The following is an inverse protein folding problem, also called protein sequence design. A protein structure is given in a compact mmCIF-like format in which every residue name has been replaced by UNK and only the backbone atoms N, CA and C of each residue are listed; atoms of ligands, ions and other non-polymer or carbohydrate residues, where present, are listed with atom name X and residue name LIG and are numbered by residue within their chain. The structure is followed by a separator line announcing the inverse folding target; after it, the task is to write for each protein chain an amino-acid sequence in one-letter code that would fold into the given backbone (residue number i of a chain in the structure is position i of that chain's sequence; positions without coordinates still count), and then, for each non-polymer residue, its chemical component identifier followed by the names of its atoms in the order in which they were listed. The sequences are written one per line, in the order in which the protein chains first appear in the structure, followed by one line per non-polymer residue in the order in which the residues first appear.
data_IF_973715555208
#
_entry.id   IF_973715555208
#
_cell.length_a   1.000
_cell.length_b   1.000
_cell.length_c   1.000
_cell.angle_alpha   90.00
_cell.angle_beta   90.00
_cell.angle_gamma   90.00
#
_symmetry.space_group_name_H-M   'P 1'
#
loop_
_entity.id
_entity.type
_entity.pdbx_description
1 polymer ?
#
# COMPACT_ATOMS: atom_id res chain seq x y z
N UNK A 1 -29.78 -21.82 -15.91
CA UNK A 1 -29.53 -21.02 -17.20
C UNK A 1 -28.97 -19.71 -17.40
N UNK A 2 -27.33 -19.55 -16.50
CA UNK A 2 -26.56 -18.37 -16.87
C UNK A 2 -26.50 -18.09 -17.56
N UNK A 3 -27.10 -16.71 -18.48
CA UNK A 3 -26.60 -16.22 -19.97
C UNK A 3 -25.15 -15.22 -19.53
N UNK A 4 -24.05 -16.00 -19.75
CA UNK A 4 -22.91 -15.30 -19.83
C UNK A 4 -22.90 -14.36 -20.83
N UNK A 5 -23.24 -13.28 -20.71
CA UNK A 5 -23.72 -12.01 -21.61
C UNK A 5 -21.64 -11.82 -21.59
N UNK A 6 -21.22 -12.01 -22.52
CA UNK A 6 -19.76 -11.42 -22.94
C UNK A 6 -19.97 -10.07 -23.27
N UNK A 7 -19.74 -9.33 -22.62
CA UNK A 7 -19.43 -7.88 -22.81
C UNK A 7 -18.28 -7.96 -23.72
N UNK A 8 -18.54 -8.02 -25.02
CA UNK A 8 -17.66 -7.77 -26.05
C UNK A 8 -17.27 -6.21 -26.04
N UNK A 9 -16.78 -5.52 -25.05
CA UNK A 9 -15.96 -4.07 -25.23
C UNK A 9 -14.99 -4.47 -26.21
N UNK A 10 -14.66 -3.05 -27.01
CA UNK A 10 -13.29 -3.43 -27.96
C UNK A 10 -11.92 -3.17 -27.26
N UNK A 11 -10.96 -4.28 -27.85
CA UNK A 11 -10.23 -4.83 -26.99
C UNK A 11 -9.30 -3.75 -26.37
N UNK A 12 -9.09 -2.23 -26.72
CA UNK A 12 -8.40 -1.27 -26.38
C UNK A 12 -8.77 -1.43 -24.78
N UNK A 13 -10.03 -1.04 -24.31
CA UNK A 13 -10.62 -0.73 -22.97
C UNK A 13 -9.84 -1.83 -22.19
N UNK A 14 -9.63 -2.70 -22.38
CA UNK A 14 -9.68 -3.76 -21.20
C UNK A 14 -7.76 -3.54 -20.97
N UNK A 15 -7.19 -2.85 -21.92
CA UNK A 15 -5.46 -2.63 -21.91
C UNK A 15 -5.32 -1.06 -21.15
N UNK A 16 -6.35 -0.47 -21.68
CA UNK A 16 -6.69 0.65 -21.25
C UNK A 16 -6.62 1.00 -19.51
N UNK A 17 -7.39 -0.64 -18.92
CA UNK A 17 -7.76 -0.66 -17.74
C UNK A 17 -6.34 -1.07 -17.03
N UNK A 18 -5.93 -1.82 -17.33
CA UNK A 18 -4.98 -2.63 -17.61
C UNK A 18 -4.13 -1.57 -17.38
N UNK A 19 -3.42 -0.88 -17.88
CA UNK A 19 -2.62 0.66 -17.82
C UNK A 19 -2.50 1.23 -16.34
N UNK A 20 -4.25 2.22 -16.50
CA UNK A 20 -4.79 2.80 -15.40
C UNK A 20 -4.63 2.12 -14.08
N UNK A 21 -4.83 0.64 -13.75
CA UNK A 21 -5.14 0.35 -12.83
C UNK A 21 -3.17 -0.11 -11.86
N UNK A 22 -2.44 -0.53 -13.24
CA UNK A 22 -1.24 -0.98 -12.48
C UNK A 22 -0.35 0.67 -12.14
N UNK A 23 -0.73 1.81 -13.15
CA UNK A 23 0.07 2.97 -12.59
C UNK A 23 -0.42 3.68 -11.45
N UNK A 24 -1.92 3.65 -11.03
CA UNK A 24 -2.88 4.01 -10.06
C UNK A 24 -1.85 3.31 -8.64
N UNK A 25 -1.60 1.67 -9.02
CA UNK A 25 -1.74 1.03 -7.78
C UNK A 25 0.13 1.19 -7.42
N UNK A 26 1.15 1.69 -8.26
CA UNK A 26 2.50 1.91 -8.33
C UNK A 26 2.48 3.37 -7.38
N UNK A 27 1.58 3.92 -7.62
CA UNK A 27 1.49 5.64 -7.10
C UNK A 27 1.10 5.49 -6.17
N UNK A 28 -0.10 4.46 -5.43
CA UNK A 28 -0.46 4.45 -4.10
C UNK A 28 0.30 3.53 -3.62
N UNK A 29 1.17 2.54 -4.39
CA UNK A 29 1.98 1.83 -3.52
C UNK A 29 3.47 3.04 -2.69
N UNK A 30 3.66 4.10 -4.13
CA UNK A 30 5.17 4.45 -3.41
C UNK A 30 4.05 6.23 -2.64
N UNK A 31 3.05 6.40 -2.25
CA UNK A 31 2.70 6.83 -1.21
C UNK A 31 2.32 5.99 0.06
N UNK A 32 2.58 4.73 0.62
CA UNK A 32 1.85 3.63 1.42
C UNK A 32 3.49 3.80 1.68
N UNK A 33 4.38 4.12 0.71
CA UNK A 33 5.61 3.55 2.03
C UNK A 33 6.32 4.28 3.41
N UNK A 34 5.72 5.53 3.41
CA UNK A 34 5.93 6.65 4.36
C UNK A 34 5.18 5.76 5.50
N UNK A 35 3.92 5.77 5.57
CA UNK A 35 2.66 5.44 6.47
C UNK A 35 3.16 3.49 6.96
N UNK A 36 3.58 2.50 6.07
CA UNK A 36 3.89 1.43 6.00
C UNK A 36 4.89 1.23 7.34
N UNK A 37 6.24 2.23 6.75
CA UNK A 37 7.18 2.00 7.53
C UNK A 37 7.19 2.78 9.02
N UNK A 38 6.08 3.78 9.03
CA UNK A 38 6.09 4.08 10.23
C UNK A 38 4.96 2.68 11.12
N UNK A 39 4.72 2.06 10.78
CA UNK A 39 4.08 0.67 11.07
C UNK A 39 5.14 0.00 11.26
N UNK A 40 5.96 -0.21 10.40
CA UNK A 40 7.29 -1.04 10.70
C UNK A 40 8.02 -0.75 11.94
N UNK A 41 8.17 0.59 11.90
CA UNK A 41 8.92 1.10 13.10
C UNK A 41 8.36 1.06 14.58
N UNK A 42 7.15 1.43 14.35
CA UNK A 42 5.95 0.74 15.64
C UNK A 42 5.88 -0.24 16.03
N UNK A 43 6.06 -1.50 15.36
CA UNK A 43 6.13 -3.05 15.59
C UNK A 43 7.72 -2.61 16.14
N UNK A 44 8.35 -2.67 15.69
CA UNK A 44 9.96 -2.52 16.16
C UNK A 44 10.40 -2.19 17.61
N UNK A 45 9.98 -0.60 17.89
CA UNK A 45 9.90 -0.18 19.13
C UNK A 45 8.81 -0.71 19.99
N UNK A 46 7.66 -1.23 19.64
CA UNK A 46 7.32 -1.58 20.78
C UNK A 46 6.81 -3.19 21.22
N UNK A 47 6.24 -3.61 19.86
CA UNK A 47 6.52 -5.29 20.24
C UNK A 47 7.71 -5.88 20.46
N UNK A 48 8.65 -5.72 19.32
CA UNK A 48 10.08 -6.71 19.80
C UNK A 48 10.64 -5.98 20.55
N UNK A 49 10.16 -4.70 21.15
CA UNK A 49 10.86 -3.93 22.37
C UNK A 49 10.81 -4.81 23.56
N UNK A 50 9.35 -4.89 23.82
CA UNK A 50 8.57 -5.67 24.19
C UNK A 50 8.67 -6.66 25.15
N UNK A 51 9.34 -7.93 23.53
CA UNK A 51 10.06 -8.99 23.85
C UNK A 51 11.70 -8.84 24.42
N UNK A 52 11.65 -7.78 24.56
CA UNK A 52 13.37 -7.77 24.18
C UNK A 52 14.04 -8.45 23.50
N UNK A 53 14.02 -7.72 22.73
CA UNK A 53 14.33 -8.32 20.71
C UNK A 53 15.29 -7.55 20.23
N UNK A 54 14.83 -5.66 20.75
CA UNK A 54 15.50 -4.48 20.32
C UNK A 54 15.44 -3.35 21.65
N UNK A 55 16.51 -2.72 21.31
CA UNK A 55 16.56 -1.62 22.94
C UNK A 55 15.13 -0.36 22.04
N UNK A 56 14.57 -0.29 22.78
CA UNK A 56 13.21 1.12 22.64
C UNK A 56 13.88 2.32 22.39
N UNK A 57 13.46 2.77 21.34
CA UNK A 57 14.07 4.21 21.10
C UNK A 57 13.29 4.95 22.09
N UNK A 58 13.82 5.80 22.70
CA UNK A 58 13.16 7.09 23.32
C UNK A 58 12.99 8.27 23.15
N UNK A 59 13.18 8.41 21.85
CA UNK A 59 12.67 9.26 21.15
C UNK A 59 11.52 9.76 21.35
N UNK A 60 10.25 8.22 20.78
CA UNK A 60 9.14 8.66 20.96
C UNK A 60 8.58 7.76 22.28
N UNK A 61 9.31 7.30 22.96
CA UNK A 61 8.41 6.81 24.39
C UNK A 61 7.58 7.65 25.27
N UNK A 62 7.72 8.83 25.22
CA UNK A 62 7.36 9.90 26.02
C UNK A 62 5.81 10.05 25.48
N UNK A 63 5.47 9.89 24.64
CA UNK A 63 4.21 10.24 23.84
C UNK A 63 3.21 9.06 24.01
N UNK A 64 3.86 7.77 25.00
CA UNK A 64 2.82 6.72 25.29
C UNK A 64 2.49 6.55 23.94
N UNK A 65 2.66 4.87 24.31
CA UNK A 65 2.19 3.53 23.17
C UNK A 65 1.06 3.89 22.39
N UNK A 66 -0.02 4.48 22.68
CA UNK A 66 -1.46 4.74 22.17
C UNK A 66 -1.17 5.80 20.52
N UNK A 67 -0.40 6.60 21.24
CA UNK A 67 -0.14 7.83 20.69
C UNK A 67 0.70 7.29 18.84
N UNK A 68 1.63 6.30 19.24
CA UNK A 68 2.45 5.39 18.29
C UNK A 68 1.71 4.71 17.30
N UNK A 69 1.00 4.08 18.00
CA UNK A 69 -0.07 3.44 16.75
C UNK A 69 -0.85 4.16 15.75
N UNK A 70 -1.61 5.08 16.75
CA UNK A 70 -2.29 6.18 16.08
C UNK A 70 -2.08 6.64 15.29
N UNK A 71 -0.46 7.38 15.43
CA UNK A 71 0.15 7.72 14.01
C UNK A 71 0.14 7.03 12.69
N UNK A 72 1.10 5.49 12.99
CA UNK A 72 1.02 4.90 12.42
C UNK A 72 -0.03 4.36 11.72
N UNK A 73 -1.12 3.97 12.42
CA UNK A 73 -2.42 2.75 11.70
C UNK A 73 -3.23 4.05 11.04
N UNK A 74 -3.34 5.26 11.70
CA UNK A 74 -4.67 6.15 11.11
C UNK A 74 -4.17 6.54 9.65
N UNK A 75 -3.16 6.73 9.27
CA UNK A 75 -2.39 6.86 7.42
C UNK A 75 -2.72 5.57 6.67
N UNK A 76 -2.19 4.57 7.23
CA UNK A 76 -1.99 3.38 6.46
C UNK A 76 -3.86 2.75 6.27
N UNK A 77 -4.58 3.01 7.12
CA UNK A 77 -5.75 3.00 7.32
C UNK A 77 -6.65 3.65 6.04
N UNK A 78 -6.16 5.20 6.14
CA UNK A 78 -6.97 6.18 4.69
C UNK A 78 -6.25 5.64 3.24
N UNK A 79 -5.00 5.48 3.73
CA UNK A 79 -4.73 5.08 1.98
C UNK A 79 -5.03 3.40 1.63
N UNK A 80 -5.17 2.96 2.60
CA UNK A 80 -6.17 1.46 2.28
C UNK A 80 -7.35 1.61 1.61
N UNK A 81 -8.45 2.70 2.59
CA UNK A 81 -9.37 3.15 1.46
C UNK A 81 -9.49 3.62 0.60
N UNK A 82 -7.94 4.79 0.03
CA UNK A 82 -7.97 5.13 -1.30
C UNK A 82 -7.76 4.68 -2.30
N UNK A 83 -6.60 3.33 -1.80
CA UNK A 83 -6.57 2.44 -2.88
C UNK A 83 -7.82 1.78 -2.93
N UNK A 84 -8.75 0.70 -2.18
CA UNK A 84 -9.70 0.31 -2.10
C UNK A 84 -10.81 1.12 -3.38
N UNK A 85 -11.10 2.48 -3.18
CA UNK A 85 -11.72 3.36 -3.82
C UNK A 85 -10.93 3.30 -4.82
N UNK A 86 -10.08 3.94 -5.44
CA UNK A 86 -9.30 3.71 -6.68
C UNK A 86 -9.42 2.51 -7.40
N UNK A 87 -9.09 1.53 -6.86
CA UNK A 87 -9.08 0.13 -8.07
C UNK A 87 -10.74 0.06 -8.11
N UNK A 88 -11.56 0.04 -7.22
CA UNK A 88 -12.65 -0.43 -7.48
C UNK A 88 -13.46 0.53 -8.87
N UNK A 89 -13.45 1.90 -8.77
CA UNK A 89 -13.36 2.45 -9.82
C UNK A 89 -13.37 2.57 -11.21
N UNK A 90 -11.61 1.96 -11.14
CA UNK A 90 -10.82 1.90 -12.46
C UNK A 90 -11.52 0.18 -12.62
N UNK A 91 -11.77 -0.51 -11.78
CA UNK A 91 -12.27 -2.12 -12.21
C UNK A 91 -13.96 -2.25 -12.59
N UNK A 92 -14.60 -0.76 -12.26
CA UNK A 92 -16.24 -0.74 -12.50
C UNK A 92 -16.32 -0.17 -14.15
N UNK A 93 -15.16 1.10 -13.91
CA UNK A 93 -14.85 1.72 -15.45
C UNK A 93 -14.85 0.84 -16.30
N UNK A 94 -13.68 0.15 -16.53
CA UNK A 94 -12.73 -0.38 -17.50
C UNK A 94 -13.41 -1.64 -17.28
N UNK A 95 -14.47 -2.12 -16.81
CA UNK A 95 -14.82 -3.90 -16.65
C UNK A 95 -13.83 -4.67 -16.80
N UNK A 96 -12.47 -4.64 -16.29
CA UNK A 96 -11.86 -5.62 -16.21
C UNK A 96 -11.85 -6.79 -15.04
N UNK A 97 -12.68 -7.87 -15.91
CA UNK A 97 -12.95 -9.05 -14.99
C UNK A 97 -11.34 -9.97 -14.73
N UNK A 98 -10.62 -9.92 -13.42
CA UNK A 98 -10.23 -11.27 -13.20
C UNK A 98 -9.74 -11.36 -11.89
N UNK A 99 -9.86 -12.63 -11.57
CA UNK A 99 -9.62 -13.56 -10.42
C UNK A 99 -8.12 -13.04 -10.11
N UNK A 100 -7.10 -12.51 -10.67
CA UNK A 100 -5.70 -12.03 -10.38
C UNK A 100 -5.72 -10.58 -10.54
N UNK A 101 -6.82 -9.70 -10.53
CA UNK A 101 -6.70 -8.08 -10.88
C UNK A 101 -6.79 -7.68 -9.36
N UNK A 102 -6.93 -7.91 -8.55
CA UNK A 102 -7.05 -7.63 -6.94
C UNK A 102 -5.10 -7.96 -6.88
N UNK A 103 -4.86 -9.12 -6.75
CA UNK A 103 -3.32 -9.85 -6.60
C UNK A 103 -2.85 -9.57 -7.58
N UNK A 104 -2.50 -8.59 -8.46
CA UNK A 104 -1.46 -7.33 -9.33
C UNK A 104 -1.63 -6.69 -8.67
N UNK A 105 -2.94 -5.61 -8.43
CA UNK A 105 -2.87 -4.72 -7.78
C UNK A 105 -1.98 -4.29 -6.27
N UNK A 106 -2.78 -5.28 -5.34
CA UNK A 106 -1.72 -5.49 -4.27
C UNK A 106 -0.16 -5.76 -4.10
N UNK A 107 0.46 -6.46 -5.47
CA UNK A 107 1.44 -6.96 -5.79
C UNK A 107 2.20 -5.17 -6.13
N UNK A 108 1.51 -4.52 -7.08
CA UNK A 108 2.17 -3.68 -7.47
C UNK A 108 2.34 -2.42 -6.53
N UNK A 109 1.31 -2.38 -5.61
CA UNK A 109 1.26 -1.54 -4.50
C UNK A 109 2.34 -2.41 -3.64
N UNK A 110 2.30 -3.22 -3.62
CA UNK A 110 3.71 -3.31 -2.15
C UNK A 110 4.89 -3.09 -2.65
N UNK A 111 5.09 -3.34 -4.26
CA UNK A 111 6.55 -3.15 -5.07
C UNK A 111 7.25 -1.70 -4.85
N UNK A 112 6.82 -0.63 -4.26
CA UNK A 112 7.16 0.13 -3.99
C UNK A 112 8.44 -0.28 -2.19
N UNK A 113 7.68 -0.45 -1.29
CA UNK A 113 7.61 -0.84 0.00
C UNK A 113 8.94 -1.57 -0.09
N UNK A 114 8.93 -2.75 -0.97
CA UNK A 114 9.97 -3.63 -0.95
C UNK A 114 11.23 -3.48 -1.42
N UNK A 115 11.17 -2.44 -2.70
CA UNK A 115 12.34 -1.91 -3.27
C UNK A 115 12.74 -0.54 -2.24
N UNK A 116 11.97 0.06 -1.33
CA UNK A 116 12.60 0.63 -0.02
C UNK A 116 13.44 -0.32 0.90
N UNK A 117 13.05 -1.52 1.26
CA UNK A 117 13.40 -2.27 2.17
C UNK A 117 14.96 -3.18 1.57
N UNK A 118 14.80 -3.36 0.36
CA UNK A 118 15.95 -3.87 -0.07
C UNK A 118 17.42 -3.44 -0.70
N UNK A 119 17.39 -2.17 -0.65
CA UNK A 119 17.87 -1.04 -1.35
C UNK A 119 17.79 0.07 -0.30
N UNK A 120 18.55 0.56 0.84
CA UNK A 120 18.75 1.79 1.95
C UNK A 120 19.13 3.18 0.68
N UNK A 121 19.63 2.77 -0.18
CA UNK A 121 20.03 4.10 -1.24
C UNK A 121 18.87 4.95 -1.45
N UNK A 122 17.59 4.17 -1.78
CA UNK A 122 16.48 4.55 -2.35
C UNK A 122 15.76 6.13 -1.56
N UNK A 123 16.39 6.14 0.01
CA UNK A 123 15.93 6.60 0.92
C UNK A 123 17.00 8.46 1.37
N UNK A 124 17.45 8.54 0.24
CA UNK A 124 18.59 9.45 0.31
C UNK A 124 17.28 10.76 -0.55
N UNK A 125 16.53 9.88 -1.35
CA UNK A 125 15.43 11.12 -1.66
C UNK A 125 14.24 11.30 -0.56
N UNK A 126 14.61 10.81 0.30
CA UNK A 126 13.25 11.43 0.91
C UNK A 126 14.12 11.48 2.44
N UNK A 127 14.93 11.90 2.44
CA UNK A 127 15.77 12.16 4.12
C UNK A 127 15.09 13.50 4.21
N UNK A 128 13.99 13.55 4.90
CA UNK A 128 13.72 14.39 6.12
C UNK A 128 14.71 15.26 6.88
N UNK A 129 15.33 16.22 6.71
CA UNK A 129 16.24 16.99 6.70
C UNK A 129 15.54 18.01 8.14
#
# INVERSE_FOLDING_TARGET
MIISERRSGPPWKAVVGRLCSAVSSLGLGYLAVVPLLLVHYVIHNSLFAALGWVEPDTKFAREGPLFQWVVAVAPTVVLLLVFLAVNLVVSRVFAVSGRWYWTTACLLAAMPLTLALIEPSFWTAVRWY
#
